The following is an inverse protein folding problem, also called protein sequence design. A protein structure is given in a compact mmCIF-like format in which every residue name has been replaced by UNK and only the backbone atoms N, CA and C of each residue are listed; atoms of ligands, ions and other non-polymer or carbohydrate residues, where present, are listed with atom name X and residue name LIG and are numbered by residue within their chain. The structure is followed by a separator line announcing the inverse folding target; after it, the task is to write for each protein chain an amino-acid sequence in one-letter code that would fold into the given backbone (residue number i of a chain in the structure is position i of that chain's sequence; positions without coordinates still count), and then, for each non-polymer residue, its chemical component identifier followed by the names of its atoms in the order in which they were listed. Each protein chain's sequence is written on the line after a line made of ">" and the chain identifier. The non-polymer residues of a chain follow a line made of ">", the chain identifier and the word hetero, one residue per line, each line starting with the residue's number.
data_IF_823832220383
#
_entry.id   IF_823832220383
#
_cell.length_a   1.000
_cell.length_b   1.000
_cell.length_c   1.000
_cell.angle_alpha   90.00
_cell.angle_beta   90.00
_cell.angle_gamma   90.00
#
_symmetry.space_group_name_H-M   'P 1'
#
loop_
_entity.id
_entity.type
_entity.pdbx_description
1 polymer ?
#
# COMPACT_ATOMS: atom_id res chain seq x y z
N UNK A 1 -12.74 33.76 -8.98
CA UNK A 1 -12.36 33.29 -9.82
C UNK A 1 -10.12 33.16 -9.47
N UNK A 2 -10.13 34.54 -8.66
CA UNK A 2 -8.37 34.20 -7.79
C UNK A 2 -8.58 32.88 -6.96
N UNK A 3 -9.48 32.53 -6.08
CA UNK A 3 -8.30 31.02 -5.61
C UNK A 3 -8.39 30.02 -6.88
N UNK A 4 -8.72 29.92 -8.10
CA UNK A 4 -8.45 28.71 -9.05
C UNK A 4 -7.05 29.01 -9.91
N UNK A 5 -6.36 30.09 -9.59
CA UNK A 5 -5.50 30.54 -10.39
C UNK A 5 -3.95 30.27 -10.23
N UNK A 6 -4.46 30.75 -8.28
CA UNK A 6 -3.46 30.35 -7.78
C UNK A 6 -2.80 29.27 -7.73
N UNK A 7 -1.00 29.35 -8.21
CA UNK A 7 0.09 28.45 -8.14
C UNK A 7 -0.46 27.48 -6.90
N UNK A 8 -0.91 25.92 -6.73
CA UNK A 8 -1.30 25.59 -5.24
C UNK A 8 0.67 24.49 -5.08
N UNK A 9 1.26 24.96 -4.23
CA UNK A 9 2.32 24.27 -3.92
C UNK A 9 2.05 22.87 -4.09
N UNK A 10 2.85 22.16 -4.97
CA UNK A 10 2.63 20.71 -5.09
C UNK A 10 3.07 20.02 -4.12
N UNK A 11 1.70 18.87 -3.83
CA UNK A 11 1.66 18.23 -2.18
C UNK A 11 3.37 17.59 -2.44
N UNK A 12 3.79 17.30 -1.18
CA UNK A 12 4.94 16.64 -0.98
C UNK A 12 4.30 14.84 -0.93
N UNK A 13 5.40 14.15 -1.60
CA UNK A 13 4.79 12.87 -2.12
C UNK A 13 4.75 12.18 -0.61
N UNK A 14 4.06 11.12 -0.76
CA UNK A 14 4.12 10.37 0.68
C UNK A 14 5.17 9.77 0.62
N UNK A 15 6.68 9.59 0.94
CA UNK A 15 7.51 8.80 0.54
C UNK A 15 7.48 7.54 1.02
N UNK A 16 6.87 7.86 2.43
CA UNK A 16 6.65 6.33 3.05
C UNK A 16 5.98 4.84 2.30
N UNK A 17 4.85 5.36 1.21
CA UNK A 17 4.58 4.49 0.33
C UNK A 17 5.48 3.96 -0.57
N UNK A 18 6.94 4.44 -0.94
CA UNK A 18 8.01 4.06 -2.28
C UNK A 18 8.92 3.17 -1.15
N UNK A 19 9.05 2.47 -2.17
CA UNK A 19 10.27 1.27 -2.00
C UNK A 19 11.07 1.80 -3.19
N UNK A 20 12.72 1.80 -2.29
CA UNK A 20 13.84 2.36 -3.56
C UNK A 20 14.60 0.94 -3.43
N UNK A 21 14.95 0.53 -4.71
CA UNK A 21 16.00 -0.24 -4.93
C UNK A 21 17.12 0.14 -5.42
N UNK A 22 17.92 0.45 -4.55
CA UNK A 22 19.32 1.74 -5.69
C UNK A 22 19.77 0.15 -6.36
N UNK A 23 20.11 -0.97 -5.90
CA UNK A 23 20.91 -2.03 -6.86
C UNK A 23 20.33 -2.74 -8.16
N UNK A 24 18.62 -2.46 -8.45
CA UNK A 24 18.10 -2.86 -9.73
C UNK A 24 17.77 -1.40 -10.56
N UNK A 25 18.00 -0.30 -9.56
CA UNK A 25 17.23 0.96 -9.90
C UNK A 25 15.71 1.26 -10.38
N UNK A 26 15.19 0.57 -9.51
CA UNK A 26 14.31 0.53 -9.43
C UNK A 26 13.22 1.43 -8.05
N UNK A 27 12.49 2.09 -8.57
CA UNK A 27 11.32 2.85 -7.78
C UNK A 27 10.07 2.73 -7.34
N UNK A 28 9.52 1.57 -6.92
CA UNK A 28 7.88 1.28 -6.84
C UNK A 28 7.07 1.98 -5.86
N UNK A 29 6.03 2.35 -6.21
CA UNK A 29 4.88 3.14 -4.69
C UNK A 29 3.68 2.52 -4.79
N UNK A 30 4.40 1.64 -3.85
CA UNK A 30 3.21 0.68 -3.16
C UNK A 30 1.63 1.04 -3.23
N UNK A 31 0.75 0.51 -3.84
CA UNK A 31 -0.72 0.95 -4.23
C UNK A 31 -1.36 -0.23 -3.20
N UNK A 32 -1.48 -0.79 -1.83
CA UNK A 32 -2.82 -1.25 -1.46
C UNK A 32 -3.80 -1.86 -2.65
N UNK A 33 -4.09 -3.32 -2.48
CA UNK A 33 -5.02 -3.93 -3.20
C UNK A 33 -5.06 -3.81 -4.90
N UNK A 34 -3.87 -3.15 -5.19
CA UNK A 34 -3.44 -3.19 -6.76
C UNK A 34 -2.22 -3.97 -6.89
N UNK A 35 -2.19 -5.54 -6.63
CA UNK A 35 -1.32 -6.39 -7.09
C UNK A 35 0.23 -6.36 -6.05
N UNK A 36 -0.47 -5.65 -4.74
CA UNK A 36 0.88 -4.76 -3.71
C UNK A 36 1.30 -6.29 -3.28
N UNK A 37 0.43 -7.36 -2.76
CA UNK A 37 1.09 -8.53 -2.50
C UNK A 37 2.41 -9.56 -3.20
N UNK A 38 1.77 -9.66 -4.65
CA UNK A 38 2.12 -9.93 -5.53
C UNK A 38 4.05 -9.31 -5.87
N UNK A 39 4.10 -7.84 -5.95
CA UNK A 39 5.51 -6.79 -5.89
C UNK A 39 6.17 -6.76 -4.55
N UNK A 40 5.30 -7.21 -3.27
CA UNK A 40 6.16 -7.16 -1.91
C UNK A 40 6.89 -8.39 -2.26
N UNK A 41 5.89 -9.74 -2.59
CA UNK A 41 6.58 -11.04 -2.78
C UNK A 41 8.18 -10.63 -4.03
N UNK A 42 8.11 -10.23 -5.01
CA UNK A 42 8.99 -9.95 -6.14
C UNK A 42 10.42 -9.02 -5.44
N UNK A 43 9.87 -7.92 -4.43
CA UNK A 43 10.70 -6.95 -3.66
C UNK A 43 11.57 -7.60 -2.46
N UNK A 44 10.63 -8.34 -1.93
CA UNK A 44 11.79 -9.25 -1.32
C UNK A 44 12.61 -10.38 -1.59
N UNK A 45 12.13 -11.05 -2.86
CA UNK A 45 13.10 -11.85 -3.69
C UNK A 45 14.47 -11.04 -4.10
N UNK A 46 14.26 -9.52 -4.97
CA UNK A 46 15.17 -8.30 -4.94
C UNK A 46 16.43 -8.66 -3.62
N UNK A 47 15.34 -8.47 -2.17
CA UNK A 47 16.46 -8.05 -1.12
C UNK A 47 17.00 -9.14 -0.54
N UNK A 48 17.33 -10.17 -1.59
CA UNK A 48 18.08 -11.89 -1.04
C UNK A 48 17.33 -12.59 -0.11
N UNK A 49 15.28 -12.61 0.26
CA UNK A 49 15.12 -13.32 0.85
C UNK A 49 14.95 -14.89 -0.01
N UNK A 50 14.92 -16.11 -0.04
CA UNK A 50 15.53 -17.20 -0.86
C UNK A 50 13.27 -17.27 -0.61
N UNK A 51 13.21 -17.94 -1.97
CA UNK A 51 11.85 -18.14 -2.00
C UNK A 51 10.97 -19.20 -1.46
N UNK A 52 11.83 -20.44 -1.15
CA UNK A 52 11.29 -21.59 -0.25
C UNK A 52 11.08 -20.59 1.65
N UNK A 53 11.49 -19.58 2.10
CA UNK A 53 11.30 -19.19 2.91
C UNK A 53 10.51 -18.05 2.76
N UNK A 54 10.47 -17.14 1.52
CA UNK A 54 9.08 -16.25 1.66
C UNK A 54 7.57 -17.54 1.24
N UNK A 55 7.75 -18.43 0.67
CA UNK A 55 6.58 -19.51 0.48
C UNK A 55 5.53 -19.78 1.89
N UNK A 56 6.75 -20.37 3.45
CA UNK A 56 6.43 -20.72 3.72
C UNK A 56 6.45 -19.77 5.09
N UNK A 57 6.83 -18.64 4.88
CA UNK A 57 7.03 -17.27 6.04
C UNK A 57 5.59 -17.36 5.98
N UNK A 58 5.10 -16.95 7.92
CA UNK A 58 4.03 -16.51 8.84
C UNK A 58 4.49 -14.94 8.48
N UNK A 59 5.39 -14.25 8.21
CA UNK A 59 6.03 -12.83 8.82
C UNK A 59 5.00 -11.73 7.64
N UNK A 60 4.87 -10.90 7.68
CA UNK A 60 4.11 -9.63 7.18
C UNK A 60 4.53 -9.46 5.99
N UNK A 61 4.61 -9.92 4.40
CA UNK A 61 5.44 -9.47 3.80
C UNK A 61 5.86 -7.67 3.58
N UNK A 62 4.81 -6.80 4.53
CA UNK A 62 5.50 -5.68 4.33
C UNK A 62 6.58 -5.28 4.83
N UNK A 63 6.61 -6.55 6.27
CA UNK A 63 7.91 -6.38 7.51
C UNK A 63 8.82 -6.70 6.87
N UNK A 64 8.85 -7.51 6.11
CA UNK A 64 9.73 -8.53 5.62
C UNK A 64 10.68 -7.18 4.35
N UNK A 65 9.77 -6.90 3.99
CA UNK A 65 10.12 -5.73 2.93
C UNK A 65 10.77 -4.91 3.49
N UNK A 66 10.11 -3.76 4.87
CA UNK A 66 10.75 -2.99 5.10
C UNK A 66 12.07 -3.49 5.73
N UNK A 67 12.32 -4.37 5.96
CA UNK A 67 13.75 -4.80 6.74
C UNK A 67 14.76 -4.84 6.08
N UNK A 68 14.31 -4.46 4.58
CA UNK A 68 15.74 -4.26 2.76
C UNK A 68 15.37 -3.48 2.66
N UNK A 69 13.92 -2.67 2.47
CA UNK A 69 14.21 -1.37 1.90
C UNK A 69 13.54 -0.45 3.00
N UNK A 70 14.11 0.10 3.62
CA UNK A 70 13.21 0.75 4.76
C UNK A 70 12.82 2.31 3.71
N UNK A 71 12.05 2.91 4.60
CA UNK A 71 11.12 3.84 4.08
C UNK A 71 12.03 4.96 4.20
N UNK A 72 12.16 5.44 2.87
CA UNK A 72 12.86 6.90 2.37
C UNK A 72 12.76 8.25 3.02
N UNK A 73 12.99 9.35 2.95
CA UNK A 73 12.81 10.53 3.36
C UNK A 73 12.29 11.07 1.97
N UNK A 74 11.86 11.74 1.70
CA UNK A 74 11.29 12.58 0.75
C UNK A 74 12.34 13.30 0.27
N UNK A 75 13.38 13.72 0.52
CA UNK A 75 14.84 14.03 -0.31
C UNK A 75 15.29 12.65 -1.24
N UNK A 76 15.39 11.47 0.21
CA UNK A 76 15.84 10.05 -1.16
C UNK A 76 15.39 9.84 -2.20
N UNK A 77 14.10 9.58 -2.02
CA UNK A 77 12.80 9.59 -3.23
C UNK A 77 13.31 10.64 -4.07
N UNK A 78 13.31 11.47 -4.07
CA UNK A 78 13.12 12.70 -4.90
C UNK A 78 14.79 12.47 -6.03
N UNK A 79 16.05 12.32 -5.25
CA UNK A 79 17.06 11.75 -5.43
C UNK A 79 17.07 10.41 -6.57
N UNK A 80 16.52 9.98 -6.09
CA UNK A 80 16.45 8.40 -6.64
C UNK A 80 15.84 8.38 -8.23
N UNK A 81 14.31 9.06 -7.85
CA UNK A 81 13.60 8.92 -9.41
C UNK A 81 14.53 9.38 -10.53
N UNK A 82 15.47 10.27 -10.94
CA UNK A 82 15.62 10.54 -12.22
C UNK A 82 16.72 9.38 -12.54
N UNK A 83 17.67 8.82 -11.74
CA UNK A 83 17.82 7.63 -12.46
C UNK A 83 17.74 5.87 -11.99
N UNK A 84 16.20 5.86 -12.06
CA UNK A 84 15.78 4.63 -11.88
C UNK A 84 14.44 4.66 -12.28
N UNK A 85 14.46 3.35 -12.75
CA UNK A 85 12.28 2.55 -13.62
C UNK A 85 11.72 3.36 -12.59
N UNK A 86 11.28 4.49 -11.83
CA UNK A 86 9.88 4.70 -11.13
C UNK A 86 8.76 4.01 -12.17
N UNK A 87 7.80 3.43 -10.95
CA UNK A 87 6.40 2.93 -10.89
C UNK A 87 5.57 2.54 -10.16
N UNK A 88 4.09 2.54 -10.94
CA UNK A 88 3.21 1.93 -9.81
C UNK A 88 2.12 1.13 -10.63
N UNK A 89 1.39 0.83 -9.96
CA UNK A 89 0.28 -0.31 -10.40
C UNK A 89 -1.20 0.26 -9.97
N UNK A 90 -1.96 -0.04 -10.75
CA UNK A 90 -3.26 0.43 -11.02
C UNK A 90 -4.42 -0.53 -10.68
N UNK A 91 -5.44 -0.47 -9.85
CA UNK A 91 -6.63 -0.91 -10.64
C UNK A 91 -8.02 -0.23 -10.40
N UNK A 92 -8.77 -0.47 -11.21
CA UNK A 92 -10.00 -0.48 -11.38
C UNK A 92 -10.51 0.32 -9.63
N UNK A 93 -11.10 1.22 -9.71
CA UNK A 93 -11.06 2.40 -8.37
C UNK A 93 -12.31 1.64 -7.82
N UNK A 94 -13.47 0.95 -8.34
CA UNK A 94 -14.36 0.17 -7.59
C UNK A 94 -14.00 -1.47 -6.94
N UNK A 95 -13.23 -1.93 -8.40
CA UNK A 95 -12.93 -3.19 -7.95
C UNK A 95 -11.90 -3.38 -6.92
N UNK A 96 -10.73 -2.29 -6.72
CA UNK A 96 -9.89 -1.87 -5.43
C UNK A 96 -10.78 -1.97 -4.07
N UNK A 97 -11.37 -0.83 -4.49
CA UNK A 97 -12.65 -0.65 -3.23
C UNK A 97 -13.21 -1.90 -2.96
N UNK A 98 -13.54 -2.67 -3.64
CA UNK A 98 -14.33 -3.91 -3.57
C UNK A 98 -13.74 -4.98 -2.84
N UNK A 99 -12.09 -5.03 -2.98
CA UNK A 99 -11.30 -6.18 -2.20
C UNK A 99 -10.54 -5.59 -1.32
N UNK A 100 -10.57 -4.25 -1.02
CA UNK A 100 -10.40 -3.59 0.45
C UNK A 100 -11.55 -3.87 1.45
N UNK A 101 -12.75 -4.02 0.96
CA UNK A 101 -14.10 -4.43 1.93
C UNK A 101 -14.04 -5.64 1.76
N UNK A 102 -14.18 -6.59 1.14
CA UNK A 102 -14.03 -7.84 1.41
C UNK A 102 -12.61 -8.66 2.23
N UNK A 103 -11.52 -7.54 2.02
CA UNK A 103 -10.39 -8.33 3.21
C UNK A 103 -10.53 -7.84 4.20
N UNK A 104 -11.17 -6.42 4.68
CA UNK A 104 -11.08 -6.19 5.89
C UNK A 104 -12.37 -5.95 6.55
N UNK A 105 -13.84 -5.94 5.87
CA UNK A 105 -14.91 -5.35 6.33
C UNK A 105 -15.43 -6.79 6.13
N UNK A 106 -15.91 -7.86 5.36
CA UNK A 106 -16.71 -9.12 5.40
C UNK A 106 -15.78 -9.92 6.09
N UNK A 107 -14.44 -10.63 5.62
CA UNK A 107 -14.17 -11.28 5.97
C UNK A 107 -13.01 -11.03 7.47
N UNK A 108 -13.86 -10.64 8.38
CA UNK A 108 -13.04 -9.58 9.91
C UNK A 108 -12.31 -10.57 10.69
N UNK A 109 -11.01 -10.03 10.41
CA UNK A 109 -10.04 -10.84 11.73
C UNK A 109 -9.65 -10.26 12.63
N UNK A 110 -10.17 -8.92 12.84
CA UNK A 110 -9.69 -7.57 13.61
C UNK A 110 -10.92 -7.06 14.07
N UNK A 111 -10.43 -6.95 15.62
CA UNK A 111 -11.71 -6.18 16.15
C UNK A 111 -11.78 -4.73 16.31
N UNK A 112 -11.04 -3.96 15.56
CA UNK A 112 -11.07 -2.80 14.91
C UNK A 112 -11.89 -2.63 13.58
N UNK A 113 -11.73 -3.23 12.86
CA UNK A 113 -12.28 -3.41 11.66
C UNK A 113 -14.15 -4.48 11.52
N UNK A 114 -14.11 -5.17 12.84
CA UNK A 114 -15.43 -5.59 13.22
C UNK A 114 -16.42 -4.10 13.57
N UNK A 115 -15.72 -3.46 14.31
CA UNK A 115 -16.50 -1.93 14.63
C UNK A 115 -16.69 -1.20 14.11
N UNK A 116 -15.96 -0.88 12.65
CA UNK A 116 -15.98 -0.37 11.61
C UNK A 116 -17.06 -0.60 10.56
N UNK A 117 -17.69 -1.94 10.54
CA UNK A 117 -18.54 -3.01 9.84
C UNK A 117 -19.97 -2.30 10.76
N UNK A 118 -19.85 -2.36 11.95
CA UNK A 118 -20.84 -2.50 12.57
C UNK A 118 -21.65 -0.87 12.61
N UNK A 119 -20.30 -0.33 12.54
CA UNK A 119 -20.37 1.45 12.52
C UNK A 119 -21.58 1.98 11.02
N UNK A 120 -20.87 1.67 9.93
CA UNK A 120 -21.45 1.31 8.98
C UNK A 120 -23.40 0.56 8.21
N UNK A 121 -23.33 -0.55 9.06
CA UNK A 121 -24.55 -0.74 9.40
C UNK A 121 -25.69 -0.30 9.61
N UNK A 122 -25.16 0.44 11.44
CA UNK A 122 -25.78 1.22 11.80
C UNK A 122 -26.39 2.53 10.77
N UNK A 123 -25.37 3.34 10.67
CA UNK A 123 -25.59 4.46 9.83
C UNK A 123 -26.28 4.24 8.63
N UNK A 124 -26.23 2.99 7.51
CA UNK A 124 -26.68 3.21 6.43
C UNK A 124 -27.78 2.31 6.50
N UNK A 125 -28.11 1.35 7.16
CA UNK A 125 -28.88 0.35 7.32
C UNK A 125 -29.90 0.48 8.42
N UNK A 126 -30.27 1.62 9.46
CA UNK A 126 -30.74 1.88 10.62
C UNK A 126 -31.08 0.44 11.96
N UNK A 127 -29.74 -0.82 11.30
CA UNK A 127 -30.09 -2.07 12.16
C UNK A 127 -28.95 -2.16 12.94
N UNK A 128 -28.93 -2.20 14.09
CA UNK A 128 -27.31 -2.49 14.74
C UNK A 128 -27.41 -4.24 14.25
N UNK A 129 -26.62 -4.83 14.04
CA UNK A 129 -26.08 -6.36 13.83
C UNK A 129 -26.33 -7.19 14.75
N UNK A 130 -26.84 -8.07 14.27
CA UNK A 130 -26.70 -9.45 15.68
C UNK A 130 -25.85 -9.81 16.07
N UNK A 131 -25.43 -10.15 17.21
CA UNK A 131 -23.88 -10.62 17.86
C UNK A 131 -23.80 -11.80 17.05
#
# INVERSE_FOLDING_TARGET
>A
EACLNAPRPRPLPNAWEFVIDAHHSLVWCNVFKAASSSWMYNFNLLGGFAENFLRVSHKNPITLLRSRFPRPSVSQLLNSLPASLSFLIARDPLHRLLSAYRNKVEHVHSHYYKRLARAIIVRYRGKAPKD
#
